data_IF_895677061538
#
_entry.id   IF_895677061538
#
_cell.length_a   1.000
_cell.length_b   1.000
_cell.length_c   1.000
_cell.angle_alpha   90.00
_cell.angle_beta   90.00
_cell.angle_gamma   90.00
#
_symmetry.space_group_name_H-M   'P 1'
#
loop_
_entity.id
_entity.type
_entity.pdbx_description
1 polymer ?
#
# COMPACT_ATOMS: atom_id res chain seq x y z
N UNK A 1 28.06 16.97 -64.18
CA UNK A 1 29.39 16.08 -63.17
C UNK A 1 29.98 16.84 -62.10
N UNK A 2 28.87 16.23 -61.01
CA UNK A 2 29.22 16.61 -59.43
C UNK A 2 29.03 15.62 -58.86
N UNK A 3 29.85 14.80 -58.39
CA UNK A 3 30.30 13.24 -57.72
C UNK A 3 29.65 13.60 -56.20
N UNK A 4 27.94 12.93 -55.58
CA UNK A 4 27.58 11.90 -54.92
C UNK A 4 28.88 11.03 -53.82
N UNK A 5 29.00 11.35 -52.76
CA UNK A 5 29.77 11.09 -51.69
C UNK A 5 28.98 10.66 -50.62
N UNK A 6 28.74 9.32 -50.61
CA UNK A 6 27.77 8.25 -49.98
C UNK A 6 28.64 8.15 -48.09
N UNK A 7 28.28 8.77 -47.21
CA UNK A 7 29.08 7.94 -45.78
C UNK A 7 28.80 7.24 -45.05
N UNK A 8 28.45 5.93 -45.29
CA UNK A 8 28.00 4.67 -44.71
C UNK A 8 29.00 5.11 -43.58
N UNK A 9 28.09 5.07 -42.15
CA UNK A 9 28.80 4.49 -40.59
C UNK A 9 28.42 3.33 -40.78
N UNK A 10 29.51 2.56 -40.14
CA UNK A 10 29.24 1.07 -39.14
C UNK A 10 28.55 1.06 -38.24
N UNK A 11 27.53 0.47 -38.26
CA UNK A 11 26.60 -0.21 -37.03
C UNK A 11 27.53 -1.27 -36.53
N UNK A 12 28.59 -1.25 -35.44
CA UNK A 12 29.05 -2.09 -34.88
C UNK A 12 29.04 -1.88 -33.37
N UNK A 13 28.45 -2.71 -32.38
CA UNK A 13 28.87 -3.53 -30.92
C UNK A 13 28.37 -2.51 -29.92
N UNK A 14 27.15 -2.29 -29.71
CA UNK A 14 26.69 -1.76 -28.13
C UNK A 14 26.55 -2.69 -27.66
N UNK A 15 27.56 -3.40 -26.44
CA UNK A 15 27.65 -5.16 -25.87
C UNK A 15 26.48 -4.71 -25.06
N UNK A 16 25.58 -5.43 -24.83
CA UNK A 16 24.47 -5.95 -24.08
C UNK A 16 24.98 -5.34 -22.49
N UNK A 17 24.46 -4.90 -21.13
CA UNK A 17 25.06 -5.21 -20.59
C UNK A 17 24.41 -6.86 -19.70
N UNK A 18 25.66 -7.22 -19.23
CA UNK A 18 25.11 -8.74 -18.22
C UNK A 18 24.16 -8.31 -16.97
N UNK A 19 22.94 -9.17 -16.51
CA UNK A 19 22.38 -9.36 -15.76
C UNK A 19 23.44 -8.71 -14.41
N UNK A 20 23.27 -7.69 -13.60
CA UNK A 20 23.83 -7.41 -12.48
C UNK A 20 23.39 -8.89 -11.60
N UNK A 21 23.97 -9.87 -11.24
CA UNK A 21 23.74 -10.73 -9.96
C UNK A 21 24.64 -9.93 -9.26
N UNK A 22 23.96 -10.39 -7.67
CA UNK A 22 24.88 -9.87 -6.36
C UNK A 22 23.96 -8.89 -6.03
N UNK A 23 22.37 -8.89 -5.41
CA UNK A 23 21.70 -8.30 -4.44
C UNK A 23 21.46 -9.49 -3.25
N UNK A 24 22.50 -10.50 -2.70
CA UNK A 24 22.00 -10.90 -1.72
C UNK A 24 21.60 -10.36 -0.06
N UNK A 25 20.16 -10.11 -0.86
CA UNK A 25 19.43 -9.19 0.15
C UNK A 25 19.28 -10.75 1.02
N UNK A 26 19.51 -10.94 2.36
CA UNK A 26 18.59 -11.66 3.32
C UNK A 26 17.39 -11.82 3.56
N UNK A 27 16.36 -11.82 2.76
CA UNK A 27 15.22 -11.68 2.26
C UNK A 27 14.86 -12.91 3.33
N UNK A 28 14.17 -12.49 5.10
CA UNK A 28 13.57 -13.39 6.00
C UNK A 28 12.61 -13.75 4.72
N UNK A 29 12.38 -14.87 4.35
CA UNK A 29 11.52 -15.62 3.67
C UNK A 29 9.70 -15.00 4.60
N UNK A 30 9.38 -14.01 4.08
CA UNK A 30 7.95 -13.69 4.36
C UNK A 30 6.88 -14.56 3.82
N UNK A 31 6.15 -15.00 5.05
CA UNK A 31 5.14 -15.77 4.13
C UNK A 31 4.00 -15.08 3.17
N UNK A 32 4.23 -15.23 1.19
CA UNK A 32 3.80 -14.84 0.93
C UNK A 32 1.88 -14.95 1.34
N UNK A 33 1.27 -13.49 0.82
CA UNK A 33 -0.21 -13.79 0.57
C UNK A 33 -0.61 -14.89 -0.27
N UNK A 34 -1.76 -15.55 -0.29
CA UNK A 34 -2.26 -16.28 -1.05
C UNK A 34 -2.96 -15.63 -2.20
N UNK A 35 -2.73 -16.15 -3.48
CA UNK A 35 -3.12 -15.02 -4.65
C UNK A 35 -4.41 -14.38 -4.77
N UNK A 36 -5.33 -15.08 -4.44
CA UNK A 36 -6.82 -14.51 -4.03
C UNK A 36 -7.28 -13.45 -3.29
N UNK A 37 -5.94 -13.44 -2.22
CA UNK A 37 -6.57 -12.70 -1.51
C UNK A 37 -5.92 -10.83 -2.09
N UNK A 38 -4.97 -11.17 -2.60
CA UNK A 38 -4.30 -10.19 -4.14
C UNK A 38 -5.67 -9.33 -4.56
N UNK A 39 -6.34 -10.09 -5.31
CA UNK A 39 -7.49 -10.28 -6.34
C UNK A 39 -8.64 -9.64 -5.51
N UNK A 40 -8.71 -9.94 -4.39
CA UNK A 40 -10.16 -8.94 -3.43
C UNK A 40 -9.10 -7.98 -2.61
N UNK A 41 -8.22 -7.70 -2.57
CA UNK A 41 -7.47 -6.41 -2.21
C UNK A 41 -7.50 -5.64 -3.21
N UNK A 42 -7.22 -5.88 -4.78
CA UNK A 42 -7.59 -5.37 -5.76
C UNK A 42 -8.87 -4.98 -6.34
N UNK A 43 -10.06 -5.75 -5.69
CA UNK A 43 -11.17 -5.73 -6.66
C UNK A 43 -12.07 -4.26 -6.27
N UNK A 44 -12.62 -3.63 -7.83
CA UNK A 44 -13.40 -2.53 -8.03
C UNK A 44 -14.63 -2.83 -6.89
N UNK A 45 -14.85 -3.66 -6.58
CA UNK A 45 -16.11 -3.68 -5.74
C UNK A 45 -15.77 -3.51 -4.21
N UNK A 46 -14.71 -3.47 -4.08
CA UNK A 46 -14.05 -3.00 -2.42
C UNK A 46 -15.04 -2.03 -1.90
N UNK A 47 -15.75 -1.71 -0.63
CA UNK A 47 -16.10 -0.59 0.02
C UNK A 47 -15.10 -0.18 0.51
N UNK A 48 -14.11 0.51 -0.67
CA UNK A 48 -13.43 1.74 -0.05
C UNK A 48 -13.57 3.04 -0.46
N UNK A 49 -14.68 3.16 -1.36
CA UNK A 49 -15.79 4.32 -2.03
C UNK A 49 -15.34 4.54 -3.72
N UNK A 50 -15.73 5.56 -3.58
CA UNK A 50 -15.22 5.66 -5.79
C UNK A 50 -14.27 6.25 -5.60
N UNK A 51 -13.39 6.01 -7.00
CA UNK A 51 -11.84 6.52 -7.45
C UNK A 51 -11.61 7.32 -7.24
N UNK A 52 -10.62 8.14 -6.33
CA UNK A 52 -9.90 9.11 -6.80
C UNK A 52 -9.29 9.63 -7.88
N UNK A 53 -9.35 8.41 -8.96
CA UNK A 53 -8.15 8.69 -10.10
C UNK A 53 -9.20 9.27 -11.09
N UNK A 54 -10.56 9.73 -10.78
CA UNK A 54 -10.94 10.71 -11.76
C UNK A 54 -10.16 11.75 -11.98
N UNK A 55 -9.25 12.31 -11.09
CA UNK A 55 -8.21 13.55 -11.30
C UNK A 55 -8.60 15.04 -12.05
N UNK A 56 -10.06 15.30 -12.63
CA UNK A 56 -10.25 16.16 -13.62
C UNK A 56 -10.65 15.69 -15.00
N UNK A 57 -10.92 14.42 -15.43
CA UNK A 57 -10.72 13.35 -16.58
C UNK A 57 -12.35 14.43 -17.22
N UNK A 58 -13.13 14.57 -16.48
CA UNK A 58 -14.47 15.16 -16.34
C UNK A 58 -14.70 16.69 -16.65
N UNK A 59 -13.37 17.11 -15.91
CA UNK A 59 -13.10 18.50 -16.70
C UNK A 59 -12.27 18.60 -18.19
N UNK A 60 -11.20 17.79 -18.05
CA UNK A 60 -10.59 17.44 -19.40
C UNK A 60 -11.81 16.94 -20.93
N UNK A 61 -12.61 16.36 -20.34
CA UNK A 61 -14.02 15.77 -21.23
C UNK A 61 -14.15 16.79 -21.73
N UNK A 62 -14.68 18.16 -20.76
CA UNK A 62 -15.98 19.26 -21.21
C UNK A 62 -14.94 20.36 -21.82
N UNK A 63 -13.61 20.59 -21.55
CA UNK A 63 -12.93 21.18 -22.42
C UNK A 63 -12.29 21.39 -24.00
N UNK A 64 -11.93 19.48 -23.97
CA UNK A 64 -12.31 19.36 -25.25
C UNK A 64 -13.19 17.91 -25.91
N UNK A 65 -14.67 18.79 -26.04
CA UNK A 65 -16.12 18.10 -26.21
C UNK A 65 -15.37 17.51 -27.39
N UNK A 66 -14.79 18.04 -28.42
CA UNK A 66 -14.54 17.52 -30.17
C UNK A 66 -13.67 16.88 -30.24
N UNK A 67 -12.34 17.03 -29.64
CA UNK A 67 -11.41 16.14 -29.43
C UNK A 67 -10.97 15.21 -28.30
N UNK A 68 -12.20 14.61 -28.05
CA UNK A 68 -12.20 12.76 -26.91
C UNK A 68 -12.04 11.83 -28.25
N UNK A 69 -10.80 12.16 -28.93
CA UNK A 69 -10.05 11.11 -29.64
C UNK A 69 -9.93 9.47 -28.66
N UNK A 70 -10.04 8.35 -28.84
CA UNK A 70 -10.00 7.28 -27.96
C UNK A 70 -7.94 7.62 -27.66
N UNK A 71 -6.75 8.72 -28.66
CA UNK A 71 -5.97 8.29 -28.68
C UNK A 71 -5.35 9.61 -27.26
N UNK A 72 -6.35 10.80 -26.94
CA UNK A 72 -6.31 12.02 -26.25
C UNK A 72 -6.53 11.63 -24.91
N UNK A 73 -7.64 10.72 -24.50
CA UNK A 73 -8.00 9.76 -23.40
C UNK A 73 -7.02 8.87 -23.00
N UNK A 74 -6.20 8.26 -24.07
CA UNK A 74 -5.14 7.25 -23.51
C UNK A 74 -3.99 8.33 -23.35
N UNK A 75 -3.66 9.12 -23.84
CA UNK A 75 -2.68 9.76 -23.45
C UNK A 75 -3.21 10.46 -22.29
N UNK A 76 -4.14 10.95 -21.61
CA UNK A 76 -4.45 11.71 -20.61
C UNK A 76 -4.31 10.78 -19.29
N UNK A 77 -5.20 9.15 -19.99
CA UNK A 77 -4.58 8.62 -18.64
C UNK A 77 -3.33 7.74 -18.82
N UNK A 78 -2.59 7.49 -19.20
CA UNK A 78 -1.05 7.50 -19.49
C UNK A 78 -0.34 8.90 -18.20
N UNK A 79 -0.75 9.97 -18.75
CA UNK A 79 -0.38 11.19 -17.88
C UNK A 79 -0.46 11.29 -16.52
N UNK A 80 -1.78 10.53 -16.13
CA UNK A 80 -2.52 10.70 -15.16
C UNK A 80 -1.79 9.40 -14.00
N UNK A 81 -2.00 8.23 -14.57
CA UNK A 81 -0.66 7.28 -14.15
C UNK A 81 0.24 7.37 -13.32
N UNK A 82 1.29 8.31 -14.74
CA UNK A 82 2.78 8.61 -14.17
C UNK A 82 2.58 9.43 -13.20
N UNK A 83 1.51 10.66 -13.03
CA UNK A 83 1.34 11.71 -12.13
C UNK A 83 1.19 11.27 -10.47
N UNK A 84 0.27 9.70 -10.94
CA UNK A 84 -0.30 8.94 -9.77
C UNK A 84 0.95 8.17 -9.20
N UNK A 85 1.84 7.75 -9.78
CA UNK A 85 2.83 7.22 -9.38
C UNK A 85 4.08 7.87 -8.92
N UNK A 86 4.14 9.29 -8.98
CA UNK A 86 5.22 9.92 -8.69
C UNK A 86 4.93 11.00 -7.38
N UNK A 87 3.37 10.84 -7.68
CA UNK A 87 2.43 11.60 -6.06
C UNK A 87 2.82 10.10 -5.01
N UNK A 88 2.47 8.64 -5.25
CA UNK A 88 1.94 8.08 -4.28
C UNK A 88 2.84 6.95 -3.90
N UNK A 89 3.36 6.37 -4.76
CA UNK A 89 4.60 5.56 -4.60
C UNK A 89 6.38 5.61 -3.78
N UNK A 90 6.49 7.09 -3.67
CA UNK A 90 7.36 7.01 -2.67
C UNK A 90 6.92 7.40 -1.06
N UNK A 91 5.73 7.51 -0.92
CA UNK A 91 4.61 7.47 0.65
C UNK A 91 4.48 5.71 0.95
N UNK A 92 3.71 5.42 0.06
CA UNK A 92 3.74 4.24 -0.43
C UNK A 92 4.91 3.51 0.16
N UNK A 93 5.88 3.30 -0.68
CA UNK A 93 7.46 2.59 0.09
C UNK A 93 8.06 3.25 1.34
N UNK A 94 7.48 4.24 1.90
CA UNK A 94 8.31 4.93 2.89
C UNK A 94 7.36 4.21 4.20
N UNK A 95 6.08 3.90 3.56
CA UNK A 95 5.12 3.32 5.08
C UNK A 95 5.21 2.14 5.01
N UNK A 96 5.96 1.48 3.94
CA UNK A 96 6.53 0.04 3.50
C UNK A 96 7.46 -0.53 4.44
N UNK A 97 8.17 0.58 4.58
CA UNK A 97 9.89 0.03 5.28
C UNK A 97 9.31 -0.34 6.94
N UNK A 98 8.64 1.50 6.91
CA UNK A 98 8.21 1.32 8.57
C UNK A 98 7.90 0.24 9.28
N UNK A 99 6.39 -0.30 8.12
CA UNK A 99 5.71 -1.61 9.18
C UNK A 99 6.56 -3.04 8.66
N UNK A 100 8.20 -2.99 7.61
CA UNK A 100 8.60 -4.05 8.12
C UNK A 100 9.41 -3.97 8.81
N UNK A 101 9.76 -2.63 9.35
CA UNK A 101 10.90 -2.08 10.68
C UNK A 101 9.78 -2.38 11.71
N UNK A 102 8.56 -2.32 11.99
CA UNK A 102 7.86 -2.75 13.13
C UNK A 102 7.79 -4.09 13.44
N UNK A 103 7.15 -5.11 12.32
CA UNK A 103 7.48 -6.47 12.16
C UNK A 103 8.68 -6.92 12.54
N UNK A 104 9.95 -6.92 12.37
CA UNK A 104 11.10 -7.05 12.52
C UNK A 104 11.43 -7.10 14.64
N UNK A 105 11.08 -5.64 14.79
CA UNK A 105 11.36 -5.49 16.44
C UNK A 105 10.03 -6.31 16.87
N UNK A 106 8.55 -6.05 16.62
CA UNK A 106 8.07 -7.08 17.39
C UNK A 106 8.47 -8.33 17.89
N UNK A 107 8.87 -9.17 16.51
CA UNK A 107 9.90 -10.53 16.95
C UNK A 107 10.75 -10.17 17.70
N UNK A 108 12.06 -9.25 17.54
CA UNK A 108 13.09 -9.22 18.54
C UNK A 108 12.79 -8.99 19.98
N UNK A 109 12.18 -7.94 20.30
CA UNK A 109 11.71 -7.28 21.71
C UNK A 109 10.72 -8.52 22.15
N UNK A 110 11.92 -9.00 23.49
CA UNK A 110 11.23 -9.57 24.53
C UNK A 110 9.88 -9.34 25.44
N UNK A 111 10.18 -7.39 25.27
CA UNK A 111 9.23 -7.02 26.80
C UNK A 111 8.23 -6.47 26.39
N UNK A 112 6.82 -6.52 26.38
CA UNK A 112 5.42 -5.37 25.88
C UNK A 112 5.94 -4.22 26.27
N UNK A 113 6.79 -3.89 27.01
CA UNK A 113 7.03 -2.34 27.52
C UNK A 113 7.84 -1.58 26.02
N UNK A 114 9.03 -2.24 25.66
CA UNK A 114 9.54 -2.25 24.41
C UNK A 114 9.07 -2.38 23.33
N UNK A 115 7.91 -3.76 23.05
CA UNK A 115 6.77 -3.39 21.77
C UNK A 115 6.34 -2.30 21.32
N UNK A 116 5.58 -1.84 22.85
CA UNK A 116 4.84 -0.62 22.89
C UNK A 116 5.20 0.81 22.59
N UNK A 117 6.21 0.93 23.07
CA UNK A 117 7.79 2.08 22.56
C UNK A 117 8.20 2.33 21.16
N UNK A 118 8.45 0.76 20.68
CA UNK A 118 8.84 0.37 19.38
C UNK A 118 7.00 0.92 18.75
N UNK A 119 6.49 0.34 18.62
CA UNK A 119 5.24 0.45 18.10
C UNK A 119 4.83 2.10 18.12
N UNK A 120 4.96 2.48 19.28
CA UNK A 120 4.74 4.32 19.11
C UNK A 120 5.97 5.03 18.01
N UNK A 121 6.80 5.28 18.58
CA UNK A 121 7.76 5.11 17.33
C UNK A 121 7.13 5.35 15.82
N UNK A 122 6.90 4.01 15.38
CA UNK A 122 6.68 3.70 14.45
C UNK A 122 5.62 4.17 13.81
N UNK A 123 4.69 4.81 14.78
CA UNK A 123 3.12 5.02 13.84
C UNK A 123 3.33 6.51 14.36
N UNK A 124 3.86 7.42 15.28
CA UNK A 124 4.74 8.58 15.08
C UNK A 124 5.22 8.92 13.70
N UNK A 125 5.96 8.10 13.38
CA UNK A 125 7.00 7.94 11.98
C UNK A 125 5.56 7.56 10.64
N UNK A 126 4.72 7.18 10.89
CA UNK A 126 3.84 6.87 9.93
C UNK A 126 2.68 8.13 9.66
N UNK A 127 2.65 8.95 10.95
CA UNK A 127 1.49 10.01 11.19
C UNK A 127 2.60 11.10 10.21
N UNK A 128 3.96 11.29 10.82
CA UNK A 128 4.89 12.46 10.17
C UNK A 128 4.51 12.15 8.28
N UNK A 129 4.62 11.20 8.33
CA UNK A 129 4.59 10.87 6.13
C UNK A 129 2.95 11.01 5.98
N UNK A 130 2.49 10.57 6.37
CA UNK A 130 0.52 11.22 6.24
C UNK A 130 0.50 12.80 6.62
N UNK A 131 1.33 13.40 7.32
CA UNK A 131 1.05 14.81 7.46
C UNK A 131 1.73 15.65 5.97
N UNK A 132 3.27 14.67 5.63
CA UNK A 132 3.38 15.34 4.40
C UNK A 132 3.17 15.08 3.07
N UNK A 133 2.02 14.30 3.11
CA UNK A 133 0.93 13.85 2.01
C UNK A 133 0.26 14.94 2.36
N UNK A 134 -0.73 15.07 3.23
CA UNK A 134 -1.56 16.29 3.32
C UNK A 134 -1.28 17.18 2.76
N UNK A 135 0.13 17.66 3.47
CA UNK A 135 0.90 18.84 3.20
C UNK A 135 0.53 19.20 1.53
N UNK A 136 1.21 17.58 0.67
CA UNK A 136 1.65 17.56 -0.63
C UNK A 136 0.15 17.78 -1.81
N UNK A 137 -1.08 17.10 -1.22
CA UNK A 137 -2.28 17.28 -1.96
C UNK A 137 -2.68 19.02 -1.87
N UNK A 138 -2.50 19.25 -2.96
CA UNK A 138 -3.36 20.54 -3.15
C UNK A 138 -4.24 20.55 -3.40
N UNK A 139 -5.02 19.48 -4.18
CA UNK A 139 -6.80 19.68 -4.56
C UNK A 139 -7.31 18.97 -3.30
N UNK A 140 -8.00 19.50 -2.76
CA UNK A 140 -9.20 19.83 -1.25
C UNK A 140 -10.01 18.83 -2.05
N UNK A 141 -10.64 18.25 -3.25
CA UNK A 141 -11.49 17.33 -3.15
C UNK A 141 -10.64 16.06 -3.85
N UNK A 142 -9.41 15.82 -4.00
CA UNK A 142 -8.47 14.79 -4.04
C UNK A 142 -8.16 14.67 -2.46
N UNK A 143 -7.66 15.21 -2.08
CA UNK A 143 -7.47 15.23 -0.56
C UNK A 143 -8.87 14.59 0.40
N UNK A 144 -9.56 15.36 0.13
CA UNK A 144 -11.05 15.09 0.69
C UNK A 144 -11.30 13.81 0.47
N UNK A 145 -11.25 12.95 -0.64
CA UNK A 145 -11.41 11.67 -1.28
C UNK A 145 -10.18 10.49 -0.85
N UNK A 146 -9.05 10.67 -0.54
CA UNK A 146 -8.66 9.89 0.11
C UNK A 146 -8.04 9.49 1.41
N UNK A 147 -8.29 11.03 2.66
CA UNK A 147 -8.54 10.92 3.58
C UNK A 147 -9.29 9.40 3.89
N UNK A 148 -10.91 9.70 2.90
CA UNK A 148 -12.27 9.06 3.03
C UNK A 148 -12.16 7.43 2.56
N UNK A 149 -11.38 7.38 1.71
CA UNK A 149 -10.68 6.05 1.13
C UNK A 149 -9.34 5.32 2.28
N UNK A 150 -9.19 5.91 2.48
CA UNK A 150 -8.19 5.15 3.78
C UNK A 150 -8.93 5.10 4.97
N UNK A 151 -9.46 5.66 5.47
CA UNK A 151 -10.35 5.32 6.29
C UNK A 151 -11.31 4.32 6.26
N UNK A 152 -11.58 4.20 4.76
CA UNK A 152 -12.63 2.99 5.05
C UNK A 152 -11.34 1.87 4.44
N UNK A 153 -10.41 1.57 3.96
CA UNK A 153 -9.32 0.83 3.83
C UNK A 153 -8.85 0.47 5.38
N UNK A 154 -8.49 0.99 6.42
CA UNK A 154 -8.57 0.56 7.72
C UNK A 154 -9.61 -0.10 8.27
N UNK A 155 -10.75 0.50 7.85
CA UNK A 155 -11.53 -0.07 8.79
C UNK A 155 -12.08 -1.67 8.04
N UNK A 156 -11.80 -1.65 6.63
CA UNK A 156 -11.95 -3.26 6.13
C UNK A 156 -10.91 -3.69 6.83
N UNK A 157 -9.61 -3.40 7.17
CA UNK A 157 -8.34 -4.17 7.10
C UNK A 157 -8.81 -4.79 8.88
N UNK A 158 -9.56 -3.79 9.28
CA UNK A 158 -9.89 -4.00 10.92
C UNK A 158 -10.80 -5.29 11.08
N UNK A 159 -11.88 -5.25 9.86
CA UNK A 159 -12.82 -5.84 10.15
C UNK A 159 -12.79 -7.29 9.53
N UNK A 160 -12.68 -7.22 7.77
CA UNK A 160 -12.66 -7.89 7.09
C UNK A 160 -11.79 -8.50 6.94
N UNK A 161 -10.72 -8.48 7.23
CA UNK A 161 -8.83 -8.96 7.36
C UNK A 161 -8.61 -9.73 8.69
N UNK A 162 -9.16 -9.41 9.43
CA UNK A 162 -9.27 -9.26 10.88
C UNK A 162 -8.20 -10.82 10.96
N UNK A 163 -9.02 -11.47 10.66
CA UNK A 163 -8.25 -13.36 10.57
C UNK A 163 -6.81 -13.11 10.02
N UNK A 164 -6.98 -12.48 8.71
CA UNK A 164 -5.28 -12.74 8.10
C UNK A 164 -4.82 -12.32 8.47
N UNK A 165 -4.71 -11.18 9.09
CA UNK A 165 -3.88 -9.88 10.38
C UNK A 165 -3.51 -11.02 11.79
N UNK A 166 -4.47 -11.62 12.07
CA UNK A 166 -4.45 -12.36 13.19
C UNK A 166 -3.80 -13.69 13.43
N UNK A 167 -3.17 -14.48 12.32
CA UNK A 167 -2.67 -15.17 11.77
C UNK A 167 -1.46 -15.26 12.36
N UNK A 168 -1.00 -15.72 13.17
CA UNK A 168 0.14 -16.41 13.53
C UNK A 168 1.01 -16.91 12.53
N UNK A 169 2.19 -16.38 11.94
CA UNK A 169 3.14 -17.77 10.91
C UNK A 169 3.05 -19.16 11.15
N UNK A 170 2.28 -19.91 11.04
CA UNK A 170 2.30 -20.76 10.65
C UNK A 170 1.58 -21.53 11.83
N UNK A 171 0.73 -23.08 11.52
CA UNK A 171 0.55 -24.49 11.92
C UNK A 171 -0.94 -25.12 12.79
N UNK A 172 -2.00 -23.76 12.55
CA UNK A 172 -3.11 -23.66 12.97
C UNK A 172 -4.48 -24.68 11.92
N UNK A 173 -4.17 -24.04 10.42
CA UNK A 173 -5.15 -24.99 9.62
C UNK A 173 -5.28 -26.08 9.18
N UNK A 174 -4.56 -27.01 10.50
CA UNK A 174 -4.83 -28.12 10.40
C UNK A 174 -5.62 -29.16 11.62
N UNK A 175 -5.51 -27.87 12.53
CA UNK A 175 -6.32 -28.38 13.53
C UNK A 175 -7.93 -27.64 13.74
N UNK A 176 -8.15 -27.20 12.74
CA UNK A 176 -10.12 -26.29 12.75
C UNK A 176 -10.83 -27.52 12.17
N UNK A 177 -10.41 -28.72 12.10
CA UNK A 177 -11.47 -29.90 11.48
C UNK A 177 -12.08 -30.61 12.59
N UNK A 178 -11.93 -30.06 13.65
CA UNK A 178 -12.50 -30.79 14.65
C UNK A 178 -13.01 -30.23 16.08
N UNK A 179 -13.19 -28.71 16.24
CA UNK A 179 -14.31 -28.32 17.06
C UNK A 179 -14.95 -27.13 16.71
N UNK A 180 -16.26 -27.11 16.37
CA UNK A 180 -17.50 -26.49 16.09
C UNK A 180 -18.44 -26.96 16.93
N UNK A 181 -18.23 -26.39 18.03
CA UNK A 181 -18.98 -25.65 18.93
C UNK A 181 -19.20 -23.95 19.90
N UNK A 182 -19.91 -23.57 20.04
CA UNK A 182 -20.57 -22.34 20.78
C UNK A 182 -19.81 -20.88 20.38
N UNK A 183 -20.32 -20.18 20.45
CA UNK A 183 -21.20 -18.52 20.05
C UNK A 183 -20.06 -17.31 21.08
N UNK A 184 -20.36 -16.47 20.75
CA UNK A 184 -20.17 -14.98 21.06
C UNK A 184 -18.91 -14.21 22.29
N UNK A 185 -18.80 -13.10 21.77
CA UNK A 185 -17.79 -11.89 22.19
C UNK A 185 -17.32 -11.53 23.90
N UNK A 186 -16.88 -10.68 23.43
CA UNK A 186 -15.85 -9.76 24.09
C UNK A 186 -15.26 -10.39 25.51
N UNK A 187 -13.81 -9.83 25.12
CA UNK A 187 -12.48 -9.92 25.72
C UNK A 187 -11.53 -10.72 24.71
N UNK A 188 -11.12 -11.05 24.03
CA UNK A 188 -10.19 -11.29 23.54
C UNK A 188 -8.68 -10.16 24.20
N UNK A 189 -8.48 -11.06 25.14
CA UNK A 189 -6.80 -10.15 25.96
C UNK A 189 -6.00 -9.89 24.93
N UNK A 190 -5.18 -8.45 24.47
CA UNK A 190 -4.18 -8.09 23.66
C UNK A 190 -3.19 -8.61 23.65
N UNK A 191 -2.89 -9.39 24.55
CA UNK A 191 -1.69 -10.79 24.46
C UNK A 191 -1.68 -11.59 24.16
N UNK A 192 -2.80 -11.83 22.92
CA UNK A 192 -2.88 -13.03 21.54
C UNK A 192 -2.91 -12.24 20.33
N UNK A 193 -3.29 -11.58 20.18
CA UNK A 193 -3.27 -10.61 18.76
C UNK A 193 -1.79 -10.56 17.99
N UNK A 194 -2.11 -10.96 17.13
CA UNK A 194 -1.08 -11.17 15.98
C UNK A 194 -0.24 -9.48 15.55
N UNK A 195 1.08 -9.70 15.52
CA UNK A 195 1.92 -8.40 15.15
C UNK A 195 1.53 -7.65 14.56
N UNK A 196 0.14 -7.86 13.58
CA UNK A 196 -0.21 -7.02 12.18
C UNK A 196 -1.29 -6.63 13.28
N UNK A 197 -2.20 -6.97 13.51
CA UNK A 197 -3.27 -6.38 14.17
C UNK A 197 -2.83 -5.37 15.52
N UNK A 198 -1.66 -6.01 16.30
CA UNK A 198 -1.18 -5.06 16.91
C UNK A 198 -1.03 -3.47 16.93
N UNK A 199 -0.76 -3.58 15.67
CA UNK A 199 -0.40 -2.07 14.76
C UNK A 199 -1.44 -1.19 14.31
N UNK A 200 -1.80 -1.86 13.65
CA UNK A 200 -3.98 -1.29 13.29
C UNK A 200 -4.69 -1.15 13.77
N UNK A 201 -5.11 -1.78 15.26
CA UNK A 201 -5.23 -1.15 15.93
C UNK A 201 -5.00 0.24 16.65
N UNK A 202 -4.07 0.36 17.41
CA UNK A 202 -3.49 1.86 17.37
C UNK A 202 -3.78 2.92 16.59
N UNK A 203 -2.98 2.52 15.07
CA UNK A 203 -3.34 3.44 13.95
C UNK A 203 -4.70 3.88 13.94
N UNK A 204 -5.36 2.60 13.40
CA UNK A 204 -7.54 2.97 14.03
C UNK A 204 -8.00 4.04 14.72
N UNK A 205 -7.20 4.31 15.97
CA UNK A 205 -7.51 5.13 16.72
C UNK A 205 -7.10 6.58 16.88
N UNK A 206 -5.67 6.39 16.34
CA UNK A 206 -5.53 7.89 15.94
C UNK A 206 -5.76 8.55 14.99
N UNK A 207 -6.67 7.63 13.60
CA UNK A 207 -7.38 8.22 12.65
C UNK A 207 -8.85 8.49 13.80
N UNK A 208 -9.34 7.90 14.45
CA UNK A 208 -10.56 8.30 15.19
C UNK A 208 -10.38 9.60 16.03
N UNK A 209 -9.08 9.79 16.27
CA UNK A 209 -9.04 10.70 17.12
C UNK A 209 -8.50 11.79 16.32
N UNK A 210 -8.32 11.81 14.94
CA UNK A 210 -7.52 13.25 13.61
C UNK A 210 -6.44 13.52 14.15
N UNK A 211 -5.84 12.47 14.75
CA UNK A 211 -3.80 12.66 15.12
C UNK A 211 -3.55 12.31 13.60
N UNK A 212 -3.98 11.96 12.46
CA UNK A 212 -3.60 11.52 11.14
C UNK A 212 -4.24 11.80 10.50
N UNK A 213 -4.30 12.05 9.22
CA UNK A 213 -5.61 11.97 7.97
C UNK A 213 -5.82 11.00 7.44
N UNK A 214 -5.13 9.95 7.47
CA UNK A 214 -5.31 8.73 7.05
C UNK A 214 -5.55 8.34 5.54
N UNK A 215 -4.44 9.41 4.55
CA UNK A 215 -4.53 9.33 3.11
C UNK A 215 -4.13 7.85 2.59
N UNK A 216 -5.22 7.27 1.47
CA UNK A 216 -5.68 6.19 0.55
C UNK A 216 -4.19 5.47 0.63
N UNK A 217 -2.94 6.05 -0.18
CA UNK A 217 -1.41 5.37 -0.20
C UNK A 217 -0.71 5.21 1.20
N UNK A 218 -1.30 5.41 2.17
CA UNK A 218 -0.87 5.06 3.35
C UNK A 218 -1.31 4.27 4.19
N UNK A 219 -2.81 4.38 3.88
CA UNK A 219 -3.68 3.27 4.61
C UNK A 219 -3.28 2.03 3.57
N UNK A 220 -3.42 2.07 3.03
CA UNK A 220 -2.78 0.99 1.49
C UNK A 220 -1.81 0.51 1.88
N UNK A 221 -0.68 0.95 1.79
CA UNK A 221 0.46 0.44 2.02
C UNK A 221 0.79 0.16 3.49
N UNK A 222 0.02 0.23 4.84
CA UNK A 222 0.33 -0.25 5.66
C UNK A 222 -0.38 -1.40 5.74
N UNK A 223 -1.87 -1.60 5.27
CA UNK A 223 -2.74 -3.32 4.76
C UNK A 223 -2.18 -4.06 4.03
N UNK A 224 -1.78 -3.42 3.06
CA UNK A 224 -1.05 -4.46 1.57
C UNK A 224 0.05 -4.83 2.42
N UNK A 225 1.08 -4.54 3.14
CA UNK A 225 2.44 -5.26 3.88
C UNK A 225 1.86 -5.89 4.91
N UNK A 226 1.30 -5.87 5.49
CA UNK A 226 0.53 -6.10 7.03
C UNK A 226 -0.05 -7.40 6.51
N UNK A 227 -1.18 -7.96 5.15
CA UNK A 227 -1.28 -8.48 4.64
C UNK A 227 -0.80 -9.51 4.12
N UNK A 228 0.73 -9.41 3.97
CA UNK A 228 2.15 -9.89 3.94
C UNK A 228 2.57 -9.95 1.95
N UNK A 229 1.22 -8.86 1.30
CA UNK A 229 1.82 -8.86 -0.08
C UNK A 229 3.36 -8.06 -0.33
N UNK A 230 4.19 -8.69 -1.55
CA UNK A 230 5.48 -7.86 -1.70
C UNK A 230 5.25 -6.76 -2.45
N UNK A 231 6.06 -5.75 -2.16
CA UNK A 231 6.44 -4.42 -2.94
C UNK A 231 6.26 -4.71 -4.30
#
# INVERSE_FOLDING_TARGET
MSTNTSTTLPLDNIASPSPLSHLNTTTVSTPTAPSWLLWQFLDSALPTGGFIASNGLEAFAKLHPDTTSPRDVEAYVNWSVHSCGYTNLPFVTAVWKLVDEWTLRDIQLKTEKGKAKAMKSVLHRIGNIDREYDVFMNNAIQNAASRKQGDGIVMMGVKCFADQLTQKASSRARSRMLEEVEEEEEGVEESELGPNIRILKPFKALLRSEEVAGHYPIAFAMIARLLGFDL
#
